data_IF_227849270984
#
_entry.id   IF_227849270984
#
_cell.length_a   1.000
_cell.length_b   1.000
_cell.length_c   1.000
_cell.angle_alpha   90.00
_cell.angle_beta   90.00
_cell.angle_gamma   90.00
#
_symmetry.space_group_name_H-M   'P 1'
#
loop_
_entity.id
_entity.type
_entity.pdbx_description
1 polymer ?
#
# COMPACT_ATOMS: atom_id res chain seq x y z
N UNK A 1 29.62 26.14 -48.40
CA UNK A 1 30.49 25.08 -47.60
C UNK A 1 31.94 25.59 -46.53
N UNK A 2 31.35 25.52 -45.40
CA UNK A 2 32.66 24.99 -44.70
C UNK A 2 31.50 23.80 -43.51
N UNK A 3 32.19 22.90 -43.39
CA UNK A 3 31.86 21.30 -42.42
C UNK A 3 32.14 22.63 -40.83
N UNK A 4 31.13 21.84 -39.75
CA UNK A 4 30.96 22.59 -38.50
C UNK A 4 31.86 21.01 -37.59
N UNK A 5 32.87 21.73 -36.77
CA UNK A 5 33.58 20.74 -35.63
C UNK A 5 32.79 20.10 -35.17
N UNK A 6 33.09 18.68 -35.03
CA UNK A 6 32.61 17.58 -34.27
C UNK A 6 33.06 17.45 -32.86
N UNK A 7 32.82 18.23 -31.97
CA UNK A 7 33.42 18.26 -30.81
C UNK A 7 32.33 16.85 -29.59
N UNK A 8 32.66 16.15 -30.25
CA UNK A 8 32.22 15.24 -28.98
C UNK A 8 33.26 13.81 -28.17
N UNK A 9 33.31 14.66 -27.07
CA UNK A 9 33.94 13.82 -26.28
C UNK A 9 33.71 13.58 -25.06
N UNK A 10 32.65 13.61 -24.12
CA UNK A 10 32.15 14.06 -23.25
C UNK A 10 32.18 12.51 -22.52
N UNK A 11 32.96 12.78 -20.84
CA UNK A 11 33.29 12.11 -20.06
C UNK A 11 32.80 10.37 -19.87
N UNK A 12 33.91 9.67 -19.75
CA UNK A 12 33.64 8.65 -18.82
C UNK A 12 33.43 8.46 -17.47
N UNK A 13 32.31 8.29 -17.35
CA UNK A 13 32.57 8.35 -15.45
C UNK A 13 32.11 6.70 -14.90
N UNK A 14 33.14 6.27 -14.36
CA UNK A 14 33.14 5.18 -13.92
C UNK A 14 32.02 5.14 -12.95
N UNK A 15 30.80 4.61 -12.71
CA UNK A 15 30.02 4.29 -12.19
C UNK A 15 30.51 2.76 -10.96
N UNK A 16 31.30 3.28 -10.00
CA UNK A 16 31.48 2.74 -9.14
C UNK A 16 30.26 3.21 -8.21
N UNK A 17 30.07 1.77 -7.75
CA UNK A 17 29.16 1.64 -7.12
C UNK A 17 29.23 1.86 -5.86
N UNK A 18 28.68 2.42 -4.64
CA UNK A 18 29.11 2.26 -3.32
C UNK A 18 28.23 1.05 -2.63
N UNK A 19 29.22 -0.01 -2.20
CA UNK A 19 28.96 -0.42 -1.56
C UNK A 19 28.09 -0.11 -0.57
N UNK A 20 27.27 0.23 -0.37
CA UNK A 20 26.19 0.69 1.10
C UNK A 20 26.24 -1.01 1.61
N UNK A 21 27.62 -1.88 2.32
CA UNK A 21 27.29 -1.17 3.62
C UNK A 21 26.04 -2.02 4.56
N UNK A 22 26.12 -2.71 4.58
CA UNK A 22 25.53 -3.91 5.57
C UNK A 22 24.73 -3.00 6.85
N UNK A 23 23.39 -2.81 6.04
CA UNK A 23 22.00 -2.76 7.23
C UNK A 23 21.51 -4.00 7.21
N UNK A 24 21.92 -4.46 9.03
CA UNK A 24 21.04 -5.50 9.41
C UNK A 24 19.56 -5.19 9.28
N UNK A 25 18.58 -5.34 8.47
CA UNK A 25 17.46 -4.61 8.73
C UNK A 25 17.02 -5.31 9.84
N UNK A 26 16.58 -5.01 10.95
CA UNK A 26 15.81 -5.19 11.95
C UNK A 26 14.82 -6.19 11.77
N UNK A 27 14.72 -7.29 11.22
CA UNK A 27 13.62 -7.84 10.70
C UNK A 27 12.39 -7.61 11.50
N UNK A 28 11.92 -7.05 12.05
CA UNK A 28 10.78 -6.99 12.33
C UNK A 28 9.98 -5.26 12.27
N UNK A 29 11.28 -4.41 11.49
CA UNK A 29 10.45 -3.46 10.84
C UNK A 29 10.16 -3.33 9.41
N UNK A 30 10.19 -5.04 8.76
CA UNK A 30 9.49 -5.01 7.60
C UNK A 30 8.57 -5.59 7.75
N UNK A 31 8.37 -6.30 9.18
CA UNK A 31 7.19 -6.93 9.15
C UNK A 31 5.81 -5.91 9.55
N UNK A 32 6.40 -4.98 10.46
CA UNK A 32 5.40 -4.15 10.80
C UNK A 32 5.46 -3.22 9.19
N UNK A 33 6.05 -3.12 8.67
CA UNK A 33 5.89 -2.01 7.37
C UNK A 33 4.79 -3.01 6.28
N UNK A 34 4.94 -4.17 6.38
CA UNK A 34 4.11 -5.31 5.76
C UNK A 34 2.73 -4.83 6.70
N UNK A 35 2.92 -5.26 7.88
CA UNK A 35 1.27 -5.28 8.92
C UNK A 35 0.79 -3.59 7.99
N UNK A 36 1.34 -2.45 8.17
CA UNK A 36 0.75 -1.39 7.97
C UNK A 36 0.28 -0.91 6.52
N UNK A 37 0.96 -1.58 5.47
CA UNK A 37 0.49 -1.69 4.23
C UNK A 37 -1.12 -2.32 4.16
N UNK A 38 -0.78 -3.49 4.54
CA UNK A 38 -1.96 -4.42 4.74
C UNK A 38 -3.53 -3.70 5.42
N UNK A 39 -3.35 -2.82 6.18
CA UNK A 39 -4.11 -1.92 7.37
C UNK A 39 -4.27 -1.10 5.83
N UNK A 40 -3.24 -0.40 5.56
CA UNK A 40 -3.51 0.54 4.56
C UNK A 40 -4.48 0.37 3.33
N UNK A 41 -3.96 -0.72 3.08
CA UNK A 41 -4.79 -1.59 1.23
C UNK A 41 -6.48 -1.56 1.74
N UNK A 42 -6.58 -2.80 2.95
CA UNK A 42 -7.83 -2.90 3.89
C UNK A 42 -8.66 -1.59 4.23
N UNK A 43 -8.44 -0.50 4.42
CA UNK A 43 -8.75 0.44 4.54
C UNK A 43 -9.25 0.96 3.18
N UNK A 44 -8.61 1.25 2.42
CA UNK A 44 -8.80 1.44 0.60
C UNK A 44 -10.16 0.99 -0.12
N UNK A 45 -9.80 -0.11 0.20
CA UNK A 45 -11.44 -1.25 0.10
C UNK A 45 -12.35 -0.99 0.71
N UNK A 46 -12.55 -1.08 2.06
CA UNK A 46 -13.86 -0.51 2.91
C UNK A 46 -14.10 1.20 2.30
N UNK A 47 -12.95 2.10 2.09
CA UNK A 47 -13.56 3.70 1.49
C UNK A 47 -13.99 3.24 -0.03
N UNK A 48 -13.60 2.64 -0.50
CA UNK A 48 -14.30 2.05 -2.21
C UNK A 48 -15.87 1.48 -1.67
N UNK A 49 -15.94 0.53 -1.32
CA UNK A 49 -17.22 -0.38 -0.77
C UNK A 49 -18.22 0.66 -0.10
N UNK A 50 -17.69 1.56 0.63
CA UNK A 50 -18.52 3.04 1.44
C UNK A 50 -19.24 3.61 0.22
N UNK A 51 -18.25 3.99 -0.45
CA UNK A 51 -18.54 4.72 -1.72
C UNK A 51 -19.41 4.36 -2.74
N UNK A 52 -19.21 3.37 -2.95
CA UNK A 52 -20.10 2.70 -3.57
C UNK A 52 -21.82 2.11 -2.97
N UNK A 53 -21.29 1.74 -2.01
CA UNK A 53 -22.91 1.80 -1.34
C UNK A 53 -23.74 3.25 -1.47
N UNK A 54 -22.63 4.25 -1.26
CA UNK A 54 -23.53 5.30 -0.88
C UNK A 54 -24.10 5.61 -2.37
N UNK A 55 -23.10 5.38 -3.67
CA UNK A 55 -23.91 5.81 -4.88
C UNK A 55 -25.51 4.47 -5.33
N UNK A 56 -25.28 3.73 -4.58
CA UNK A 56 -26.57 2.71 -4.59
C UNK A 56 -27.80 3.38 -3.78
N UNK A 57 -27.36 3.78 -2.71
CA UNK A 57 -28.48 4.11 -2.17
C UNK A 57 -29.22 5.49 -3.07
N UNK A 58 -28.55 6.50 -3.52
CA UNK A 58 -28.54 7.51 -4.05
C UNK A 58 -29.09 7.11 -5.39
N UNK A 59 -29.11 5.69 -5.98
CA UNK A 59 -29.53 5.73 -7.40
C UNK A 59 -30.80 4.57 -7.58
N UNK A 60 -30.41 3.54 -6.74
CA UNK A 60 -31.47 2.33 -6.65
C UNK A 60 -32.73 2.23 -5.95
N UNK A 61 -33.77 2.07 -6.47
CA UNK A 61 -34.58 1.58 -5.83
C UNK A 61 -35.03 -0.20 -5.11
N UNK A 62 -34.18 -0.70 -6.06
CA UNK A 62 -33.95 -2.30 -5.47
C UNK A 62 -32.96 -2.56 -4.32
N UNK A 63 -33.99 -3.39 -3.42
CA UNK A 63 -33.27 -3.34 -2.16
C UNK A 63 -32.51 -4.68 -2.25
N UNK A 64 -32.57 -5.46 -3.15
CA UNK A 64 -31.31 -6.66 -3.28
C UNK A 64 -29.77 -5.97 -3.44
N UNK A 65 -29.94 -5.08 -4.28
CA UNK A 65 -28.64 -4.40 -4.58
C UNK A 65 -28.33 -3.62 -3.43
N UNK A 66 -28.82 -3.05 -2.80
CA UNK A 66 -28.45 -2.70 -1.06
C UNK A 66 -27.96 -3.21 -0.43
N UNK A 67 -28.57 -4.69 -0.13
CA UNK A 67 -28.44 -5.97 0.75
C UNK A 67 -26.67 -6.38 0.42
N UNK A 68 -26.92 -6.28 -1.22
CA UNK A 68 -25.66 -7.25 -1.87
C UNK A 68 -24.56 -5.59 -1.10
N UNK A 69 -24.64 -4.51 -1.34
CA UNK A 69 -23.66 -3.71 -1.33
C UNK A 69 -23.47 -3.35 0.36
N UNK A 70 -24.50 -3.46 0.99
CA UNK A 70 -24.15 -3.47 2.91
C UNK A 70 -23.15 -4.56 2.95
N UNK A 71 -23.36 -5.80 2.52
CA UNK A 71 -22.67 -7.24 2.70
C UNK A 71 -21.02 -6.88 2.41
N UNK A 72 -20.80 -6.03 1.11
CA UNK A 72 -19.95 -5.49 0.85
C UNK A 72 -19.50 -4.97 1.78
N UNK A 73 -19.59 -4.00 2.26
CA UNK A 73 -19.22 -2.85 3.48
C UNK A 73 -18.59 -3.58 4.18
N UNK A 74 -19.41 -4.59 4.89
CA UNK A 74 -19.04 -5.14 5.81
C UNK A 74 -18.13 -6.44 5.90
N UNK A 75 -18.00 -7.24 4.70
CA UNK A 75 -16.80 -8.00 4.38
C UNK A 75 -15.74 -7.21 4.58
N UNK A 76 -15.36 -6.08 4.18
CA UNK A 76 -14.70 -5.06 3.73
C UNK A 76 -13.89 -4.64 5.43
N UNK A 77 -14.72 -4.02 6.20
CA UNK A 77 -15.14 -3.66 7.45
C UNK A 77 -14.36 -4.94 8.39
N UNK A 78 -14.75 -5.94 8.20
CA UNK A 78 -13.88 -6.75 8.88
C UNK A 78 -12.75 -7.54 8.31
N UNK A 79 -12.28 -7.26 6.87
CA UNK A 79 -10.82 -7.18 6.72
C UNK A 79 -10.06 -6.42 7.28
N UNK A 80 -10.61 -4.79 7.53
CA UNK A 80 -9.97 -4.15 8.24
C UNK A 80 -9.86 -4.18 9.55
N UNK A 81 -10.51 -5.01 10.11
CA UNK A 81 -10.47 -5.25 11.48
C UNK A 81 -9.18 -6.52 11.79
N UNK A 82 -9.26 -7.17 10.79
CA UNK A 82 -8.44 -8.24 11.34
C UNK A 82 -6.78 -8.01 10.35
N UNK A 83 -6.82 -7.26 9.70
CA UNK A 83 -5.36 -6.36 9.47
C UNK A 83 -5.19 -5.47 11.29
N UNK A 84 -5.99 -4.99 11.58
CA UNK A 84 -5.77 -4.19 12.45
C UNK A 84 -5.33 -5.09 13.71
N UNK A 85 -6.23 -6.16 13.75
CA UNK A 85 -5.83 -7.17 14.73
C UNK A 85 -4.12 -7.78 14.72
N UNK A 86 -4.18 -8.47 13.75
CA UNK A 86 -2.57 -8.76 13.10
C UNK A 86 -1.19 -7.80 13.75
N UNK A 87 -1.71 -6.25 13.30
CA UNK A 87 -0.62 -5.31 13.83
C UNK A 87 -0.60 -5.08 15.13
N UNK A 88 -1.91 -5.33 15.58
CA UNK A 88 -2.03 -4.63 17.15
C UNK A 88 -0.80 -6.17 17.85
N UNK A 89 -1.09 -7.18 17.22
CA UNK A 89 -0.97 -8.78 17.79
C UNK A 89 1.38 -8.05 17.45
N UNK A 90 1.43 -7.77 16.49
CA UNK A 90 2.73 -7.69 16.03
C UNK A 90 3.59 -6.31 17.14
N UNK A 91 2.98 -5.29 16.89
CA UNK A 91 3.45 -4.54 18.00
C UNK A 91 2.92 -4.81 19.65
N UNK A 92 2.40 -5.91 20.07
CA UNK A 92 2.68 -6.50 21.45
C UNK A 92 3.42 -7.36 21.49
N UNK A 93 3.77 -8.30 20.21
CA UNK A 93 5.01 -8.72 20.53
C UNK A 93 6.36 -8.32 20.71
N UNK A 94 6.64 -7.04 19.54
CA UNK A 94 7.74 -6.50 19.71
C UNK A 94 8.06 -5.40 21.18
N UNK A 95 7.32 -5.22 22.12
CA UNK A 95 7.14 -4.43 23.24
C UNK A 95 7.59 -4.91 24.05
N UNK A 96 7.16 -6.70 24.00
CA UNK A 96 7.32 -7.80 24.90
C UNK A 96 9.49 -8.50 24.84
N UNK A 97 9.46 -7.97 23.99
CA UNK A 97 11.17 -8.19 23.47
C UNK A 97 12.26 -6.92 23.67
#
# INVERSE_FOLDING_TARGET
MPARICLTGRAKLPVRNNSEKNMGRPEGNDDEATAVERVANAARELRSASAALEAHLNTSVDTAMRTLSLARVTAAFNDLQAARDALDQLLARKRLH
#
